data_IF_496173513035
#
_entry.id   IF_496173513035
#
_cell.length_a   1.000
_cell.length_b   1.000
_cell.length_c   1.000
_cell.angle_alpha   90.00
_cell.angle_beta   90.00
_cell.angle_gamma   90.00
#
_symmetry.space_group_name_H-M   'P 1'
#
loop_
_entity.id
_entity.type
_entity.pdbx_description
1 polymer ?
#
# COMPACT_ATOMS: atom_id res chain seq x y z
N UNK A 1 22.87 11.14 0.92
CA UNK A 1 23.25 9.80 1.45
C UNK A 1 23.49 8.78 -0.06
N UNK A 2 24.99 8.33 0.18
CA UNK A 2 25.01 7.47 -0.54
C UNK A 2 23.54 5.82 -0.95
N UNK A 3 23.88 5.41 -1.81
CA UNK A 3 23.23 4.04 -2.20
C UNK A 3 23.13 2.86 -1.58
N UNK A 4 24.54 3.13 -0.68
CA UNK A 4 24.78 2.08 0.09
C UNK A 4 23.91 2.16 1.40
N UNK A 5 23.94 3.20 1.52
CA UNK A 5 23.21 3.85 3.30
C UNK A 5 21.41 3.40 2.75
N UNK A 6 21.01 4.00 1.85
CA UNK A 6 19.78 3.38 1.31
C UNK A 6 19.35 1.85 1.49
N UNK A 7 20.22 0.66 0.98
CA UNK A 7 20.13 -0.22 0.90
C UNK A 7 20.19 -1.18 1.63
N UNK A 8 21.15 -0.14 2.97
CA UNK A 8 21.31 -0.59 4.47
C UNK A 8 20.05 -0.53 5.60
N UNK A 9 19.20 0.47 5.12
CA UNK A 9 18.05 1.22 5.53
C UNK A 9 17.05 -0.04 5.35
N UNK A 10 17.11 -0.11 4.15
CA UNK A 10 16.14 -1.34 3.81
C UNK A 10 16.21 -2.42 4.36
N UNK A 11 17.61 -3.06 4.36
CA UNK A 11 17.57 -4.54 5.14
C UNK A 11 17.63 -4.62 6.46
N UNK A 12 17.89 -3.58 6.80
CA UNK A 12 17.56 -3.55 8.76
C UNK A 12 16.26 -3.25 9.02
N UNK A 13 15.18 -2.79 7.86
CA UNK A 13 13.64 -2.56 7.93
C UNK A 13 13.26 -3.95 7.26
N UNK A 14 14.02 -4.84 6.72
CA UNK A 14 13.16 -6.50 6.02
C UNK A 14 13.61 -7.05 7.63
N UNK A 15 14.55 -6.99 8.26
CA UNK A 15 15.11 -7.89 9.27
C UNK A 15 14.31 -7.72 10.69
N UNK A 16 14.17 -6.48 11.07
CA UNK A 16 12.88 -5.86 11.93
C UNK A 16 11.77 -6.37 11.39
N UNK A 17 10.56 -6.31 10.12
CA UNK A 17 9.51 -6.88 9.66
C UNK A 17 9.16 -7.98 9.82
N UNK A 18 10.28 -8.76 9.11
CA UNK A 18 10.44 -10.44 9.29
C UNK A 18 10.21 -10.85 10.73
N UNK A 19 11.24 -9.99 11.58
CA UNK A 19 10.90 -10.69 13.30
C UNK A 19 9.22 -10.42 13.42
N UNK A 20 8.33 -9.03 13.16
CA UNK A 20 7.38 -8.82 13.24
C UNK A 20 6.28 -9.84 12.69
N UNK A 21 6.55 -10.05 11.61
CA UNK A 21 5.83 -10.74 10.95
C UNK A 21 5.85 -12.71 11.42
N UNK A 22 7.26 -12.88 11.87
CA UNK A 22 7.09 -14.13 12.65
C UNK A 22 6.83 -14.41 14.06
N UNK A 23 6.34 -12.94 14.61
CA UNK A 23 5.64 -13.20 15.99
C UNK A 23 4.53 -12.91 15.66
N UNK A 24 3.84 -12.28 14.87
CA UNK A 24 2.21 -11.89 14.77
C UNK A 24 1.63 -13.20 14.06
N UNK A 25 2.17 -13.23 13.02
CA UNK A 25 1.75 -14.06 11.64
C UNK A 25 2.50 -14.98 11.41
N UNK A 26 2.94 -16.05 12.10
CA UNK A 26 3.87 -17.42 11.84
C UNK A 26 3.43 -18.12 11.23
N UNK A 27 2.29 -18.22 9.98
CA UNK A 27 1.52 -18.93 9.14
C UNK A 27 2.43 -18.42 7.86
N UNK A 28 3.05 -16.84 8.24
CA UNK A 28 3.92 -16.47 6.85
C UNK A 28 2.23 -15.21 6.91
N UNK A 29 3.30 -14.11 5.73
CA UNK A 29 2.68 -13.08 5.60
C UNK A 29 2.62 -12.08 4.46
N UNK A 30 2.27 -12.63 3.59
CA UNK A 30 2.24 -11.68 1.94
C UNK A 30 1.10 -10.62 1.70
N UNK A 31 1.38 -9.23 2.40
CA UNK A 31 0.61 -8.03 2.31
C UNK A 31 0.24 -7.83 0.79
N UNK A 32 0.85 -7.82 -0.20
CA UNK A 32 -0.02 -7.91 -1.45
C UNK A 32 -0.84 -8.80 -2.03
N UNK A 33 -0.56 -10.23 -1.80
CA UNK A 33 -1.24 -11.38 -1.79
C UNK A 33 -2.49 -11.27 -1.08
N UNK A 34 -2.66 -10.77 0.18
CA UNK A 34 -3.76 -10.16 1.08
C UNK A 34 -4.58 -9.33 0.53
N UNK A 35 -4.02 -7.98 -0.14
CA UNK A 35 -4.30 -7.00 -0.97
C UNK A 35 -5.32 -7.64 -2.43
N UNK A 36 -4.94 -8.25 -2.55
CA UNK A 36 -5.00 -8.83 -3.92
C UNK A 36 -6.73 -9.54 -3.72
N UNK A 37 -6.61 -10.45 -3.02
CA UNK A 37 -7.42 -11.27 -2.40
C UNK A 37 -8.59 -10.20 -1.55
N UNK A 38 -8.57 -9.54 -0.95
CA UNK A 38 -9.81 -8.32 -0.51
C UNK A 38 -10.24 -7.57 -1.58
N UNK A 39 -9.05 -6.86 -2.85
CA UNK A 39 -10.07 -6.35 -3.52
C UNK A 39 -10.62 -7.26 -4.71
N UNK A 40 -10.21 -8.68 -5.12
CA UNK A 40 -11.34 -9.55 -5.22
C UNK A 40 -12.71 -9.09 -4.93
N UNK A 41 -12.55 -9.49 -3.57
CA UNK A 41 -13.60 -10.17 -2.65
C UNK A 41 -14.47 -8.11 -2.91
N UNK A 42 -13.83 -7.33 -2.99
CA UNK A 42 -14.37 -5.84 -2.55
C UNK A 42 -15.17 -5.82 -4.26
N UNK A 43 -14.69 -6.23 -5.45
CA UNK A 43 -15.11 -5.87 -6.49
C UNK A 43 -16.54 -6.81 -6.78
N UNK A 44 -16.11 -7.99 -6.04
CA UNK A 44 -17.97 -9.30 -6.24
C UNK A 44 -18.79 -8.35 -5.33
N UNK A 45 -18.68 -7.66 -4.38
CA UNK A 45 -19.64 -7.08 -3.31
C UNK A 45 -20.11 -5.66 -4.20
N UNK A 46 -19.03 -5.00 -4.80
CA UNK A 46 -20.42 -3.99 -5.75
C UNK A 46 -20.53 -4.41 -7.33
N UNK A 47 -20.33 -5.60 -7.20
CA UNK A 47 -20.93 -6.10 -9.28
C UNK A 47 -19.51 -4.82 -9.96
N UNK A 48 -18.22 -4.80 -9.70
CA UNK A 48 -17.60 -4.58 -10.68
C UNK A 48 -16.18 -5.32 -10.78
N UNK A 49 -15.39 -4.52 -11.94
CA UNK A 49 -14.30 -5.36 -12.46
C UNK A 49 -13.47 -5.55 -10.99
N UNK A 50 -12.01 -6.32 -11.21
CA UNK A 50 -11.49 -5.91 -10.09
C UNK A 50 -10.54 -5.13 -10.50
N UNK A 51 -10.42 -4.43 -11.87
CA UNK A 51 -9.52 -3.50 -12.19
C UNK A 51 -10.02 -1.90 -11.61
N UNK A 52 -11.45 -1.70 -11.63
CA UNK A 52 -11.99 -0.69 -11.00
C UNK A 52 -12.39 -0.28 -9.91
N UNK A 53 -12.20 -1.90 -9.43
CA UNK A 53 -12.24 -2.25 -7.56
C UNK A 53 -10.47 -1.72 -7.00
N UNK A 54 -9.47 -1.86 -7.89
CA UNK A 54 -8.35 -1.77 -7.61
C UNK A 54 -7.85 -0.22 -7.87
N UNK A 55 -8.23 0.68 -8.84
CA UNK A 55 -7.97 2.11 -9.22
C UNK A 55 -8.99 2.66 -8.33
N UNK A 56 -10.19 2.19 -7.61
CA UNK A 56 -10.71 2.84 -6.84
C UNK A 56 -10.13 2.61 -5.35
N UNK A 57 -9.84 2.09 -4.90
CA UNK A 57 -8.71 1.64 -4.28
C UNK A 57 -7.65 2.52 -3.59
N UNK A 58 -6.92 2.21 -4.86
CA UNK A 58 -5.57 3.25 -5.06
C UNK A 58 -5.93 4.80 -4.97
N UNK A 59 -6.71 4.97 -6.02
CA UNK A 59 -7.30 6.30 -5.39
C UNK A 59 -8.02 6.98 -4.78
N UNK A 60 -8.88 6.34 -3.58
CA UNK A 60 -8.88 6.56 -2.16
C UNK A 60 -7.92 6.39 -1.14
N UNK A 61 -6.86 6.08 -1.59
CA UNK A 61 -5.59 5.55 -0.47
C UNK A 61 -4.66 6.63 -0.11
N UNK A 62 -4.97 7.80 -0.69
CA UNK A 62 -4.62 9.09 -0.17
C UNK A 62 -4.38 9.95 1.00
N UNK A 63 -3.22 9.38 1.55
CA UNK A 63 -3.17 10.10 3.41
C UNK A 63 -4.32 9.83 4.39
N UNK A 64 -4.42 8.11 3.99
CA UNK A 64 -5.08 7.67 4.84
C UNK A 64 -4.50 6.33 5.31
N UNK A 65 -5.12 5.65 6.48
CA UNK A 65 -5.28 4.26 6.20
C UNK A 65 -5.63 3.05 5.20
N UNK A 66 -5.54 2.54 5.16
CA UNK A 66 -5.89 1.20 4.51
C UNK A 66 -7.43 1.25 4.67
N UNK A 67 -7.22 0.88 6.04
CA UNK A 67 -9.02 0.83 6.20
C UNK A 67 -9.76 1.88 5.90
N UNK A 68 -9.35 2.97 6.01
CA UNK A 68 -9.91 4.52 5.54
C UNK A 68 -10.20 4.13 3.86
N UNK A 69 -9.33 3.56 3.04
CA UNK A 69 -9.32 3.79 1.84
C UNK A 69 -10.54 2.78 1.28
N UNK A 70 -10.40 1.52 1.78
CA UNK A 70 -11.62 0.49 1.84
C UNK A 70 -13.18 1.65 1.93
N UNK A 71 -13.22 2.07 3.29
CA UNK A 71 -14.40 2.81 3.36
C UNK A 71 -14.84 3.90 2.34
N UNK A 72 -13.59 4.88 2.14
CA UNK A 72 -13.84 5.71 0.96
C UNK A 72 -14.59 5.24 0.03
N UNK A 73 -13.53 4.40 -0.97
CA UNK A 73 -14.15 3.14 -1.87
C UNK A 73 -15.22 2.84 -1.90
N UNK A 74 -15.95 2.45 -1.04
CA UNK A 74 -17.38 1.97 -0.50
C UNK A 74 -18.26 3.28 -0.98
N UNK A 75 -18.42 4.26 -0.24
CA UNK A 75 -18.81 5.44 -0.24
C UNK A 75 -18.64 5.78 -1.87
N UNK A 76 -17.75 5.86 -2.22
CA UNK A 76 -17.46 6.12 -3.61
C UNK A 76 -18.32 5.25 -4.88
N UNK A 77 -18.23 4.68 -4.20
CA UNK A 77 -19.16 2.91 -5.61
C UNK A 77 -20.48 3.36 -5.11
N UNK A 78 -20.91 3.62 -4.21
CA UNK A 78 -22.32 3.60 -3.73
C UNK A 78 -23.30 5.00 -3.95
N UNK A 79 -22.27 5.92 -4.21
CA UNK A 79 -23.05 7.25 -3.93
C UNK A 79 -22.20 8.04 -5.00
N UNK A 80 -21.19 7.35 -6.12
CA UNK A 80 -20.92 8.12 -7.12
C UNK A 80 -19.63 9.42 -6.62
N UNK A 81 -19.49 9.97 -5.48
CA UNK A 81 -18.70 10.69 -5.28
C UNK A 81 -18.19 10.50 -3.68
N UNK A 82 -16.98 10.76 -2.78
CA UNK A 82 -16.49 10.71 -1.76
C UNK A 82 -15.40 12.33 -1.63
N UNK A 83 -15.57 12.31 -0.12
CA UNK A 83 -14.62 13.83 -0.32
C UNK A 83 -13.47 13.96 -0.22
N UNK A 84 -12.67 14.67 -0.79
CA UNK A 84 -11.11 14.50 -1.01
C UNK A 84 -11.06 13.78 -2.43
N UNK A 85 -11.67 12.63 -2.64
CA UNK A 85 -10.93 11.64 -3.60
C UNK A 85 -12.02 11.73 -4.79
N UNK A 86 -13.02 12.24 -4.99
CA UNK A 86 -14.25 11.70 -5.87
C UNK A 86 -13.63 11.93 -7.24
N UNK A 87 -13.52 13.39 -7.52
CA UNK A 87 -12.93 14.06 -8.79
C UNK A 87 -11.28 13.25 -9.32
N UNK A 88 -10.71 12.95 -8.35
CA UNK A 88 -9.65 12.31 -8.82
C UNK A 88 -9.54 10.52 -9.20
N UNK A 89 -11.29 10.10 -8.68
CA UNK A 89 -11.44 8.31 -8.58
C UNK A 89 -12.09 8.74 -9.98
N UNK A 90 -13.04 9.79 -10.51
CA UNK A 90 -13.33 10.26 -11.87
C UNK A 90 -12.49 10.07 -13.20
N UNK A 91 -11.40 11.09 -12.38
CA UNK A 91 -10.43 11.24 -13.55
C UNK A 91 -9.46 9.81 -13.81
N UNK A 92 -9.53 9.19 -13.34
CA UNK A 92 -8.32 7.39 -13.14
C UNK A 92 -9.48 7.04 -13.66
N UNK A 93 -10.80 6.58 -13.62
CA UNK A 93 -11.92 5.65 -14.03
C UNK A 93 -11.82 5.97 -15.85
N UNK A 94 -12.51 7.22 -15.92
CA UNK A 94 -12.17 8.25 -17.18
C UNK A 94 -11.23 7.60 -18.00
N UNK A 95 -9.83 8.02 -17.73
CA UNK A 95 -8.55 7.47 -18.37
C UNK A 95 -8.65 5.89 -18.91
N UNK A 96 -8.74 5.00 -17.73
CA UNK A 96 -8.94 3.51 -17.65
C UNK A 96 -9.92 3.58 -18.83
N UNK A 97 -11.21 3.99 -18.80
CA UNK A 97 -12.66 3.80 -19.89
C UNK A 97 -11.80 4.25 -21.07
N UNK A 98 -11.31 4.99 -21.27
CA UNK A 98 -10.75 5.69 -22.43
C UNK A 98 -9.67 4.95 -23.28
N UNK A 99 -8.53 4.35 -22.25
CA UNK A 99 -7.46 3.61 -22.82
C UNK A 99 -7.11 1.87 -22.80
N UNK A 100 -8.20 1.76 -21.79
CA UNK A 100 -7.97 -0.10 -21.56
C UNK A 100 -6.83 -0.15 -20.90
N UNK A 101 -6.04 0.58 -20.51
CA UNK A 101 -5.16 0.64 -19.83
C UNK A 101 -4.64 0.83 -18.45
N UNK A 102 -4.34 0.43 -17.55
CA UNK A 102 -4.01 0.80 -16.01
C UNK A 102 -3.01 1.70 -15.83
N UNK A 103 -1.55 1.61 -16.93
CA UNK A 103 -0.50 2.62 -16.77
C UNK A 103 -0.96 3.82 -17.16
N UNK A 104 -2.14 4.10 -17.75
CA UNK A 104 -2.01 5.55 -17.96
C UNK A 104 -2.73 6.42 -16.65
N UNK A 105 -2.63 6.04 -15.60
CA UNK A 105 -2.83 6.53 -14.55
C UNK A 105 -1.43 7.89 -14.31
N UNK A 106 -1.78 9.17 -14.26
CA UNK A 106 -1.27 9.97 -14.20
C UNK A 106 -0.23 9.97 -13.15
N UNK A 107 -0.32 9.52 -11.78
CA UNK A 107 0.51 9.50 -11.22
C UNK A 107 1.15 7.68 -10.77
N UNK A 108 2.46 8.47 -10.94
CA UNK A 108 3.08 6.47 -10.95
C UNK A 108 2.78 5.91 -9.77
N UNK A 109 3.09 6.73 -8.45
CA UNK A 109 2.41 5.95 -7.11
C UNK A 109 1.37 5.16 -7.59
N UNK A 110 0.11 5.97 -7.90
CA UNK A 110 -1.38 5.78 -8.23
C UNK A 110 -1.31 3.98 -8.87
N UNK A 111 -0.51 4.25 -10.26
CA UNK A 111 -0.12 3.16 -11.22
C UNK A 111 0.19 2.12 -10.25
N UNK A 112 1.46 2.08 -9.79
CA UNK A 112 2.56 1.28 -9.26
C UNK A 112 1.51 0.38 -8.31
N UNK A 113 0.69 1.12 -7.02
CA UNK A 113 -0.08 0.24 -6.18
C UNK A 113 -1.72 -0.20 -6.83
N UNK A 114 -1.95 0.62 -7.82
CA UNK A 114 -3.57 -0.12 -8.22
C UNK A 114 -2.84 -1.93 -9.19
N UNK A 115 -1.45 -1.76 -9.80
CA UNK A 115 -0.70 -2.99 -10.14
C UNK A 115 -1.07 -4.06 -9.36
N UNK A 116 0.01 -3.35 -8.08
CA UNK A 116 0.18 -4.29 -6.91
C UNK A 116 -0.88 -4.88 -6.33
N UNK A 117 -2.05 -4.29 -6.11
CA UNK A 117 -2.92 -4.92 -5.14
C UNK A 117 -4.14 -5.61 -6.44
N UNK A 118 -3.95 -5.65 -7.78
CA UNK A 118 -4.64 -6.08 -8.74
C UNK A 118 -3.55 -7.42 -8.94
N UNK A 119 -2.43 -7.71 -8.80
CA UNK A 119 -1.59 -8.98 -8.99
C UNK A 119 -0.69 -9.67 -8.22
N UNK A 120 -1.07 -8.87 -7.15
CA UNK A 120 -0.21 -9.26 -5.83
C UNK A 120 1.60 -8.97 -5.85
N UNK A 121 2.13 -10.40 -5.42
CA UNK A 121 3.54 -9.84 -5.03
C UNK A 121 3.43 -9.69 -6.46
N UNK A 122 5.17 -8.75 -7.00
CA UNK A 122 5.22 -7.89 -8.12
C UNK A 122 6.70 -7.39 -8.23
N UNK A 123 7.52 -7.61 -9.45
CA UNK A 123 8.55 -6.56 -9.59
C UNK A 123 8.12 -4.73 -9.97
N UNK A 124 7.06 -4.62 -9.41
CA UNK A 124 7.07 -3.06 -9.11
C UNK A 124 7.03 -2.69 -8.31
N UNK A 125 7.66 -1.46 -7.82
CA UNK A 125 7.70 -0.93 -6.65
C UNK A 125 6.61 0.49 -6.61
N UNK A 126 5.85 0.64 -5.31
CA UNK A 126 5.10 2.03 -5.13
C UNK A 126 6.24 2.66 -4.35
N UNK A 127 6.32 3.91 -4.68
CA UNK A 127 7.56 4.86 -3.94
C UNK A 127 6.38 5.52 -3.62
N UNK A 128 6.19 5.62 -2.05
CA UNK A 128 5.75 6.57 -1.89
C UNK A 128 6.18 6.99 -0.65
N UNK A 129 5.80 8.35 0.80
CA UNK A 129 6.31 9.07 1.74
C UNK A 129 7.37 7.73 2.61
N UNK A 130 6.22 6.90 2.69
CA UNK A 130 7.15 5.72 3.80
C UNK A 130 8.14 4.87 2.96
N UNK A 131 8.10 4.49 2.07
CA UNK A 131 9.61 3.87 0.95
C UNK A 131 10.53 5.04 1.29
N UNK A 132 10.64 6.00 0.99
CA UNK A 132 11.23 6.94 0.77
C UNK A 132 12.12 7.42 2.28
N UNK A 133 10.96 7.84 3.24
CA UNK A 133 11.51 8.31 4.53
C UNK A 133 11.96 7.06 5.06
N UNK A 134 12.06 5.79 4.81
CA UNK A 134 12.43 4.26 5.15
C UNK A 134 13.95 4.53 4.56
N UNK A 135 14.30 4.47 3.55
CA UNK A 135 15.60 5.03 2.96
C UNK A 135 16.34 5.84 3.49
N UNK A 136 15.63 6.63 3.90
CA UNK A 136 16.61 7.95 3.82
C UNK A 136 16.68 8.16 5.57
N UNK A 137 16.09 7.01 6.36
CA UNK A 137 16.50 6.66 7.84
C UNK A 137 15.54 7.76 8.42
N UNK A 138 15.07 8.54 8.04
CA UNK A 138 14.00 9.98 8.63
C UNK A 138 12.89 10.45 7.77
N UNK A 139 11.94 10.77 8.09
CA UNK A 139 10.21 11.56 7.65
C UNK A 139 10.84 12.54 6.44
N UNK A 140 10.33 11.86 5.81
CA UNK A 140 10.30 13.20 4.06
C UNK A 140 9.15 13.85 3.91
N UNK A 141 8.75 14.54 3.50
CA UNK A 141 7.86 15.68 3.31
C UNK A 141 7.28 15.37 2.05
N UNK A 142 8.43 15.63 1.56
CA UNK A 142 8.60 15.97 -0.32
C UNK A 142 9.46 15.08 -0.65
N UNK A 143 9.43 14.91 -2.07
CA UNK A 143 10.76 14.43 -2.88
C UNK A 143 10.83 14.34 -3.98
N UNK A 144 12.25 14.90 -4.46
CA UNK A 144 12.50 14.99 -5.88
C UNK A 144 12.62 13.73 -6.58
N UNK A 145 12.31 14.16 -7.88
CA UNK A 145 12.16 12.80 -9.02
C UNK A 145 13.40 12.15 -9.01
N UNK A 146 14.92 12.55 -8.36
CA UNK A 146 16.04 12.09 -8.74
C UNK A 146 16.53 11.76 -7.14
N UNK A 147 15.53 11.76 -6.28
CA UNK A 147 15.55 11.29 -4.55
C UNK A 147 14.58 9.98 -5.13
N UNK A 148 13.65 9.90 -5.80
CA UNK A 148 12.34 9.03 -6.12
C UNK A 148 13.03 7.61 -7.02
N UNK A 149 14.20 7.75 -8.02
CA UNK A 149 15.13 7.27 -8.63
C UNK A 149 16.02 6.58 -7.94
N UNK A 150 16.26 7.43 -7.01
CA UNK A 150 17.78 6.76 -5.92
C UNK A 150 16.92 5.80 -4.83
N UNK A 151 15.77 5.92 -4.76
CA UNK A 151 14.99 4.89 -3.61
C UNK A 151 14.49 3.26 -4.73
N UNK A 152 13.94 4.09 -5.92
CA UNK A 152 13.86 3.06 -6.89
C UNK A 152 15.04 1.47 -6.79
N UNK A 153 16.56 2.49 -6.82
CA UNK A 153 17.32 1.44 -7.38
C UNK A 153 17.51 0.99 -5.76
N UNK A 154 17.81 2.02 -4.90
CA UNK A 154 17.90 0.95 -3.57
C UNK A 154 16.94 -0.17 -3.34
N UNK A 155 15.60 -0.39 -3.86
CA UNK A 155 14.66 -1.06 -3.76
C UNK A 155 15.38 -2.05 -4.59
N UNK A 156 15.78 -1.77 -5.62
CA UNK A 156 16.27 -2.87 -6.71
C UNK A 156 17.34 -3.76 -5.85
N UNK A 157 18.65 -3.21 -5.59
CA UNK A 157 19.96 -3.87 -4.97
C UNK A 157 18.52 -4.78 -3.40
N UNK A 158 18.35 -4.08 -2.47
CA UNK A 158 18.36 -5.23 -1.69
C UNK A 158 16.99 -6.42 -2.16
N UNK A 159 16.33 -6.04 -2.83
CA UNK A 159 15.70 -7.63 -3.47
C UNK A 159 16.23 -8.68 -4.43
N UNK A 160 17.35 -7.86 -5.35
CA UNK A 160 18.52 -8.89 -5.57
C UNK A 160 19.14 -9.21 -4.27
N UNK A 161 19.45 -8.81 -3.33
CA UNK A 161 20.45 -9.25 -1.96
C UNK A 161 19.87 -9.96 -1.41
N UNK A 162 18.05 -10.13 -1.42
CA UNK A 162 17.41 -11.02 -0.15
C UNK A 162 16.39 -11.81 -1.09
N UNK A 163 16.93 -11.65 -2.08
CA UNK A 163 15.74 -13.11 -3.09
C UNK A 163 14.33 -12.56 -2.98
N UNK A 164 13.75 -11.44 -2.80
CA UNK A 164 12.65 -11.05 -2.82
C UNK A 164 11.87 -9.87 -4.15
N UNK A 165 11.11 -10.56 -4.31
CA UNK A 165 10.27 -9.11 -5.28
C UNK A 165 10.40 -7.96 -4.24
N UNK A 166 9.95 -7.08 -5.60
CA UNK A 166 10.00 -5.51 -5.26
C UNK A 166 8.83 -4.77 -4.44
N UNK A 167 7.68 -5.43 -4.24
CA UNK A 167 6.45 -5.46 -3.56
C UNK A 167 6.69 -6.18 -2.14
N UNK A 168 6.85 -7.57 -2.20
CA UNK A 168 7.53 -7.90 -0.66
C UNK A 168 8.32 -7.29 -0.03
N UNK A 169 9.74 -6.65 -0.86
CA UNK A 169 10.39 -6.01 0.04
C UNK A 169 10.20 -5.00 0.32
N UNK A 170 9.63 -4.25 -0.21
CA UNK A 170 8.52 -3.05 0.25
C UNK A 170 7.48 -2.86 1.61
N UNK A 171 6.77 -4.33 1.47
CA UNK A 171 5.97 -4.16 2.30
C UNK A 171 6.39 -4.54 3.50
N UNK A 172 7.25 -6.15 3.55
CA UNK A 172 7.95 -6.50 5.00
C UNK A 172 8.71 -5.20 5.36
N UNK A 173 9.73 -4.24 4.54
CA UNK A 173 10.28 -3.55 4.91
C UNK A 173 9.65 -2.30 5.43
N UNK A 174 8.42 -1.94 5.40
CA UNK A 174 7.36 -1.11 5.38
C UNK A 174 6.74 -1.35 6.90
N UNK A 175 7.00 -2.57 7.57
CA UNK A 175 6.22 -3.37 8.61
C UNK A 175 7.54 -2.57 9.86
N UNK A 176 8.99 -3.36 8.91
CA UNK A 176 9.64 -3.02 10.37
C UNK A 176 9.94 -1.65 10.18
N UNK A 177 9.90 -0.52 9.21
CA UNK A 177 9.55 0.92 9.39
C UNK A 177 8.71 1.19 10.87
N UNK A 178 7.20 0.92 10.49
CA UNK A 178 6.79 1.71 11.45
C UNK A 178 6.26 0.94 12.71
N UNK A 179 7.58 -0.05 12.88
CA UNK A 179 6.97 -0.90 14.15
C UNK A 179 8.44 0.03 14.72
N UNK A 180 9.50 0.85 14.15
CA UNK A 180 10.29 1.73 14.92
C UNK A 180 10.32 3.31 14.76
N UNK A 181 9.12 4.05 13.89
CA UNK A 181 9.17 5.25 13.76
C UNK A 181 8.10 5.95 14.70
N UNK A 182 9.09 6.30 15.75
CA UNK A 182 8.56 7.33 16.83
C UNK A 182 7.01 7.63 16.95
N UNK A 183 6.62 8.54 15.58
CA UNK A 183 5.24 9.19 15.27
C UNK A 183 4.83 8.20 15.43
N UNK A 184 5.03 6.87 14.66
CA UNK A 184 3.44 6.14 14.66
C UNK A 184 3.60 5.27 15.77
N UNK A 185 4.11 4.63 16.62
CA UNK A 185 4.52 4.45 18.07
C UNK A 185 3.71 5.54 18.87
N UNK A 186 3.90 6.72 18.64
CA UNK A 186 2.95 7.97 19.55
C UNK A 186 1.35 7.81 18.95
N UNK A 187 1.11 7.78 18.21
CA UNK A 187 0.09 7.81 17.50
C UNK A 187 -1.00 6.36 17.47
N UNK A 188 -0.44 5.24 17.58
CA UNK A 188 -0.44 4.04 17.94
C UNK A 188 -1.08 4.23 19.29
N UNK A 189 -0.40 4.23 20.18
CA UNK A 189 -0.65 4.71 21.46
C UNK A 189 -2.04 5.52 21.98
N UNK A 190 -1.61 6.78 21.08
CA UNK A 190 -2.98 7.81 21.36
C UNK A 190 -4.34 6.91 21.41
N UNK A 191 -4.35 5.96 20.18
CA UNK A 191 -5.34 5.49 19.76
C UNK A 191 -5.57 4.34 20.07
N UNK A 192 -4.84 3.69 21.17
CA UNK A 192 -5.05 2.46 21.80
C UNK A 192 -4.93 1.13 21.15
N UNK A 193 -3.74 1.35 20.06
CA UNK A 193 -3.47 0.59 18.81
C UNK A 193 -2.37 -0.31 19.57
N UNK A 194 -1.89 -1.17 19.17
CA UNK A 194 -1.05 -2.18 19.18
C UNK A 194 -0.28 -2.36 18.07
N UNK A 195 0.83 -2.99 18.39
CA UNK A 195 1.52 -3.55 16.88
C UNK A 195 1.36 -4.72 16.23
N UNK A 196 -0.10 -5.32 16.81
CA UNK A 196 -0.39 -6.42 16.12
C UNK A 196 -1.88 -5.81 15.45
N UNK A 197 -2.47 -4.09 15.84
CA UNK A 197 -3.18 -3.08 14.59
C UNK A 197 -2.19 -3.12 13.16
N UNK A 198 -0.64 -3.13 13.34
CA UNK A 198 0.00 -2.92 12.08
C UNK A 198 -0.28 -4.15 10.82
N UNK A 199 -0.92 -5.16 11.39
CA UNK A 199 -1.88 -6.32 10.72
C UNK A 199 -3.16 -6.18 10.65
N UNK A 200 -3.96 -5.38 11.42
CA UNK A 200 -5.25 -5.14 11.73
C UNK A 200 -6.03 -4.64 10.35
N UNK A 201 -5.17 -3.51 10.28
CA UNK A 201 -5.10 -2.46 8.78
C UNK A 201 -5.08 -3.42 7.67
N UNK A 202 -5.05 -4.82 7.82
CA UNK A 202 -5.41 -5.52 6.52
C UNK A 202 -5.92 -6.83 6.72
N UNK A 203 -7.10 -6.13 7.69
CA UNK A 203 -8.50 -7.30 7.73
C UNK A 203 -9.37 -6.28 7.94
N UNK A 204 -9.52 -5.77 6.28
CA UNK A 204 -11.03 -5.30 6.18
C UNK A 204 -12.30 -6.31 6.16
N UNK A 205 -11.33 -7.35 6.47
CA UNK A 205 -12.84 -8.58 6.41
C UNK A 205 -14.12 -8.55 6.98
N UNK A 206 -13.73 -7.76 8.44
CA UNK A 206 -15.02 -7.10 9.30
C UNK A 206 -15.80 -6.09 8.65
N UNK A 207 -15.46 -5.56 7.71
CA UNK A 207 -15.93 -4.13 7.42
C UNK A 207 -17.29 -5.10 6.42
N UNK A 208 -16.59 -5.81 5.15
CA UNK A 208 -17.06 -6.28 4.14
C UNK A 208 -17.92 -7.22 4.71
N UNK A 209 -18.10 -7.75 5.94
CA UNK A 209 -18.97 -8.82 6.21
C UNK A 209 -20.23 -7.85 6.97
N UNK A 210 -19.87 -6.64 7.55
CA UNK A 210 -21.11 -5.36 8.25
C UNK A 210 -21.45 -5.09 6.88
N UNK A 211 -20.70 -4.69 5.95
CA UNK A 211 -21.90 -4.15 4.71
C UNK A 211 -22.87 -4.91 4.58
N UNK A 212 -23.93 -4.32 4.62
CA UNK A 212 -25.31 -5.51 4.36
C UNK A 212 -25.39 -5.77 3.00
N UNK A 213 -25.67 -7.48 3.17
CA UNK A 213 -25.56 -8.07 1.60
C UNK A 213 -27.06 -7.17 0.61
N UNK A 214 -25.60 -6.33 -0.11
CA UNK A 214 -27.19 -5.95 -1.17
C UNK A 214 -27.32 -7.28 -2.32
N UNK A 215 -28.59 -7.74 -2.11
CA UNK A 215 -29.31 -8.07 -2.92
C UNK A 215 -29.75 -7.80 -4.33
#
# INVERSE_FOLDING_TARGET
>A
MRQSDMVNNIINALELGNTAIEQHRPEGYSWYEIAKEQTVKFASAFNVSPEVASLVLAGSSRACTVWDSFRRSTIYLETGTVFFAGDYIDSLLERYRVSGKMGSVTSPKVAAFTHNILNGDSDVLTVDRHAISLCVGKKVETATDTLIAKVNRAFHAAGKETGLSLSEAQSISWIGWRSIDPLFQFHAAECGRHHADVFADFTPMDYLETLPAYA
#
